data_IF_862618527216
#
_entry.id   IF_862618527216
#
_cell.length_a   1.000
_cell.length_b   1.000
_cell.length_c   1.000
_cell.angle_alpha   90.00
_cell.angle_beta   90.00
_cell.angle_gamma   90.00
#
_symmetry.space_group_name_H-M   'P 1'
#
loop_
_entity.id
_entity.type
_entity.pdbx_description
1 polymer ?
#
# COMPACT_ATOMS: atom_id res chain seq x y z
N UNK A 1 4.64 -14.92 5.03
CA UNK A 1 3.15 -14.22 5.31
C UNK A 1 3.38 -13.03 4.37
N UNK A 2 2.25 -12.85 4.31
CA UNK A 2 2.03 -11.08 3.56
C UNK A 2 0.77 -10.67 3.70
N UNK A 3 0.34 -9.09 3.65
CA UNK A 3 -0.35 -8.39 3.65
C UNK A 3 -0.52 -8.02 1.73
N UNK A 4 -1.17 -7.64 1.17
CA UNK A 4 -1.76 -7.47 -0.01
C UNK A 4 -2.61 -6.14 -0.01
N UNK A 5 -2.77 -4.57 -0.05
CA UNK A 5 -3.69 -3.91 -0.20
C UNK A 5 -3.51 -3.55 -1.46
N UNK A 6 -5.00 -3.18 -2.04
CA UNK A 6 -5.16 -3.09 -3.54
C UNK A 6 -5.64 -0.84 -2.86
N UNK A 7 -4.74 -0.32 -3.22
CA UNK A 7 -5.17 1.29 -2.77
C UNK A 7 -5.82 1.86 -3.44
N UNK A 8 -6.71 1.33 -4.59
CA UNK A 8 -8.13 2.13 -4.89
C UNK A 8 -8.82 1.73 -3.90
N UNK A 9 -9.09 0.09 -4.12
CA UNK A 9 -9.76 -0.08 -3.40
C UNK A 9 -10.26 -0.28 -1.61
N UNK A 10 -9.17 -0.09 -0.95
CA UNK A 10 -8.54 -0.17 0.09
C UNK A 10 -8.99 -1.67 0.85
N UNK A 11 -9.49 -2.67 -0.49
CA UNK A 11 -9.23 -4.10 0.17
C UNK A 11 -7.81 -4.99 0.41
N UNK A 12 -8.08 -5.47 1.62
CA UNK A 12 -6.59 -6.09 1.70
C UNK A 12 -7.12 -7.91 1.77
N UNK A 13 -5.75 -8.32 1.52
CA UNK A 13 -5.69 -9.74 1.00
C UNK A 13 -4.62 -10.22 2.00
N UNK A 14 -4.94 -11.26 3.33
CA UNK A 14 -3.91 -11.52 3.55
C UNK A 14 -3.35 -13.32 2.96
N UNK A 15 -2.53 -13.09 3.35
CA UNK A 15 -1.62 -14.66 2.49
C UNK A 15 -0.98 -15.49 3.81
N UNK A 16 -1.68 -16.15 4.61
CA UNK A 16 -0.77 -17.38 5.85
C UNK A 16 -0.39 -18.20 4.58
N UNK A 17 0.02 -19.16 5.84
CA UNK A 17 0.79 -20.38 5.04
C UNK A 17 0.16 -21.07 4.76
N UNK A 18 -1.23 -21.56 5.34
CA UNK A 18 -2.72 -22.32 4.74
C UNK A 18 -3.51 -21.58 4.35
N UNK A 19 -3.77 -20.30 4.27
CA UNK A 19 -5.32 -19.67 4.19
C UNK A 19 -4.81 -18.60 3.71
N UNK A 20 -5.86 -18.03 2.87
CA UNK A 20 -5.69 -16.44 2.42
C UNK A 20 -7.43 -16.05 2.99
N UNK A 21 -7.51 -15.22 3.01
CA UNK A 21 -8.63 -14.44 3.89
C UNK A 21 -8.37 -12.55 3.17
N UNK A 22 -9.73 -12.26 2.26
CA UNK A 22 -9.76 -10.68 2.11
C UNK A 22 -10.69 -10.21 2.21
N UNK A 23 -11.13 -8.77 2.43
CA UNK A 23 -11.60 -8.50 3.46
C UNK A 23 -12.67 -7.22 1.55
N UNK A 24 -13.61 -7.18 2.16
CA UNK A 24 -14.56 -5.91 1.26
C UNK A 24 -13.89 -5.28 1.18
N UNK A 25 -14.29 -3.99 -0.41
CA UNK A 25 -13.77 -3.46 -0.59
C UNK A 25 -14.13 -1.47 0.43
N UNK A 26 -13.30 -0.69 0.72
CA UNK A 26 -14.21 -0.20 1.57
C UNK A 26 -13.76 1.22 1.00
N UNK A 27 -13.75 1.29 -0.26
CA UNK A 27 -13.09 3.29 -0.43
C UNK A 27 -13.02 2.32 -2.16
N UNK A 28 -13.65 4.10 -2.93
CA UNK A 28 -12.78 3.95 -4.74
C UNK A 28 -12.39 4.94 -4.95
N UNK A 29 -10.68 5.14 -4.43
CA UNK A 29 -9.77 6.12 -4.99
C UNK A 29 -9.51 5.80 -6.52
N UNK A 30 -9.42 7.00 -7.38
CA UNK A 30 -9.20 7.26 -8.21
C UNK A 30 -7.35 7.58 -8.55
N UNK A 31 -6.61 6.22 -9.18
CA UNK A 31 -5.04 6.09 -8.59
C UNK A 31 -4.66 7.37 -9.94
N UNK A 32 -3.58 8.36 -9.11
CA UNK A 32 -3.06 9.30 -10.19
C UNK A 32 -2.77 8.91 -11.47
N UNK A 33 -2.29 9.02 -12.36
CA UNK A 33 -1.65 8.53 -13.60
C UNK A 33 0.13 8.20 -13.81
N UNK A 34 0.52 9.36 -12.38
CA UNK A 34 1.73 9.73 -12.80
C UNK A 34 2.09 8.97 -11.32
N UNK A 35 3.66 8.41 -11.18
CA UNK A 35 4.13 8.03 -9.99
C UNK A 35 4.81 9.17 -9.48
N UNK A 36 4.40 9.76 -8.45
CA UNK A 36 4.96 10.99 -7.44
C UNK A 36 5.93 10.52 -6.05
N UNK A 37 7.08 10.13 -6.57
CA UNK A 37 8.21 9.05 -5.67
C UNK A 37 7.90 10.38 -4.07
N UNK A 38 8.47 11.74 -4.71
CA UNK A 38 8.57 12.37 -3.18
C UNK A 38 6.95 12.41 -2.61
N UNK A 39 5.90 12.17 -2.94
CA UNK A 39 4.99 12.68 -2.43
C UNK A 39 4.84 11.25 -1.42
N UNK A 40 4.42 10.12 -2.26
CA UNK A 40 4.87 8.99 -1.58
C UNK A 40 5.90 8.67 -0.06
N UNK A 41 6.90 9.27 -0.63
CA UNK A 41 7.98 9.04 0.71
C UNK A 41 7.77 9.90 1.92
N UNK A 42 7.02 11.52 1.91
CA UNK A 42 5.91 12.34 2.56
C UNK A 42 5.17 11.80 3.59
N UNK A 43 4.05 10.84 2.52
CA UNK A 43 3.28 10.35 2.98
C UNK A 43 3.29 9.52 3.83
N UNK A 44 4.56 8.22 3.60
CA UNK A 44 5.07 7.37 4.14
C UNK A 44 5.86 8.21 5.46
N UNK A 45 6.64 8.85 5.61
CA UNK A 45 7.24 9.67 7.11
C UNK A 45 6.17 10.03 7.70
N UNK A 46 4.75 10.12 7.18
CA UNK A 46 3.55 10.87 8.16
C UNK A 46 2.46 9.30 8.46
N UNK A 47 2.69 8.40 8.85
CA UNK A 47 2.33 7.48 9.21
C UNK A 47 1.44 7.59 9.96
N UNK A 48 1.20 8.73 10.64
CA UNK A 48 0.04 8.96 12.34
C UNK A 48 -1.20 9.16 11.28
N UNK A 49 -1.10 9.06 9.96
CA UNK A 49 -2.57 9.51 9.37
C UNK A 49 -3.79 8.02 9.66
N UNK A 50 -4.94 7.95 9.84
CA UNK A 50 -5.74 7.54 9.44
C UNK A 50 -5.30 6.37 8.48
N UNK A 51 -6.20 5.39 8.45
CA UNK A 51 -5.26 4.28 7.55
C UNK A 51 -6.14 4.62 5.79
N UNK A 52 -7.24 5.23 6.26
CA UNK A 52 -8.12 5.23 4.26
C UNK A 52 -7.33 6.88 4.06
N UNK A 53 -7.07 7.93 5.16
CA UNK A 53 -6.25 8.63 4.51
C UNK A 53 -4.95 8.60 3.89
N UNK A 54 -4.35 7.63 4.63
CA UNK A 54 -3.21 7.10 3.92
C UNK A 54 -3.14 6.59 2.87
N UNK A 55 -3.98 5.60 2.57
CA UNK A 55 -4.48 5.10 1.54
C UNK A 55 -4.86 6.10 0.11
N UNK A 56 -5.69 6.90 0.83
CA UNK A 56 -5.73 8.28 -0.66
C UNK A 56 -4.31 9.33 -0.85
N UNK A 57 -3.58 9.16 0.00
CA UNK A 57 -2.33 9.93 -0.28
C UNK A 57 -1.22 9.19 -0.95
N UNK A 58 -1.32 7.49 -0.95
CA UNK A 58 -0.76 7.05 -1.86
C UNK A 58 -1.54 6.58 -3.67
N UNK A 59 -2.72 6.91 -3.46
CA UNK A 59 -3.93 6.74 -4.52
C UNK A 59 -2.98 8.00 -5.50
N UNK A 60 -3.31 9.33 -4.59
CA UNK A 60 -2.86 10.50 -4.89
C UNK A 60 -1.08 10.45 -5.77
N UNK A 61 -0.46 9.75 -5.22
CA UNK A 61 0.97 9.55 -5.19
C UNK A 61 1.19 8.50 -6.46
N UNK A 62 0.07 8.14 -7.24
CA UNK A 62 0.25 6.79 -8.08
C UNK A 62 0.33 5.71 -7.74
N UNK A 63 0.36 5.30 -6.48
CA UNK A 63 1.21 4.23 -5.71
C UNK A 63 -0.54 3.30 -5.97
N UNK A 64 -0.49 2.03 -6.48
CA UNK A 64 -1.62 0.99 -6.75
C UNK A 64 -1.73 -0.03 -6.14
N UNK A 65 -0.94 -0.77 -5.56
CA UNK A 65 -0.37 -1.60 -4.75
C UNK A 65 0.68 -1.26 -3.48
N UNK A 66 0.06 -2.07 -2.14
CA UNK A 66 0.70 -2.12 -0.80
C UNK A 66 0.81 -3.14 -0.45
N UNK A 67 1.92 -3.87 -0.36
CA UNK A 67 2.28 -4.60 0.07
C UNK A 67 3.20 -5.51 1.52
N UNK A 68 3.04 -5.98 1.99
CA UNK A 68 3.76 -5.68 3.62
C UNK A 68 4.22 -7.45 3.74
N UNK A 69 5.31 -7.76 3.44
CA UNK A 69 6.25 -9.10 3.87
C UNK A 69 6.56 -8.68 5.21
N UNK A 70 5.54 -9.04 6.45
CA UNK A 70 5.76 -9.30 7.77
C UNK A 70 7.23 -9.95 8.01
N UNK A 71 7.56 -11.77 7.29
CA UNK A 71 8.83 -12.12 8.05
C UNK A 71 10.11 -11.53 7.26
N UNK A 72 9.76 -10.33 6.47
CA UNK A 72 10.73 -9.98 5.68
C UNK A 72 10.64 -8.79 6.29
N UNK A 73 9.99 -8.05 7.33
CA UNK A 73 9.94 -7.02 7.65
C UNK A 73 10.04 -5.84 6.73
N UNK A 74 9.26 -5.87 5.49
CA UNK A 74 9.11 -5.22 4.52
C UNK A 74 8.18 -4.86 4.14
N UNK A 75 7.75 -3.57 3.52
CA UNK A 75 7.15 -3.16 2.89
C UNK A 75 7.34 -2.63 1.18
N UNK A 76 6.29 -2.85 0.73
CA UNK A 76 6.47 -2.45 -1.10
C UNK A 76 5.31 -1.88 -1.45
N UNK A 77 5.70 -0.84 -1.83
CA UNK A 77 5.01 0.62 -2.33
C UNK A 77 4.41 0.51 -3.95
N UNK A 78 3.76 0.05 -4.67
CA UNK A 78 4.02 -0.37 -6.39
C UNK A 78 3.20 0.96 -7.28
N UNK A 79 3.57 1.22 -8.18
CA UNK A 79 2.44 2.05 -9.50
C UNK A 79 2.67 1.41 -10.50
N UNK A 80 1.82 1.93 -11.10
CA UNK A 80 1.47 1.47 -12.50
C UNK A 80 2.08 0.60 -13.38
N UNK A 81 3.69 0.91 -13.58
CA UNK A 81 4.70 1.05 -14.45
C UNK A 81 5.85 0.02 -14.25
N UNK A 82 5.73 -0.51 -12.86
CA UNK A 82 6.41 -1.22 -12.11
C UNK A 82 7.55 -0.41 -11.66
N UNK A 83 7.27 0.89 -10.96
CA UNK A 83 7.96 1.78 -10.01
C UNK A 83 7.42 1.27 -9.27
N UNK A 84 8.80 0.85 -7.70
CA UNK A 84 8.33 0.60 -6.66
C UNK A 84 9.30 1.70 -5.52
N UNK A 85 8.77 1.60 -4.27
CA UNK A 85 9.68 1.58 -2.84
C UNK A 85 9.34 0.75 -2.40
N UNK A 86 10.63 0.55 -1.61
CA UNK A 86 10.85 -0.53 -0.40
C UNK A 86 11.38 0.28 0.66
N UNK A 87 10.55 0.31 1.60
CA UNK A 87 10.74 0.55 2.96
C UNK A 87 10.98 -0.76 3.97
N UNK A 88 12.38 -0.64 4.83
CA UNK A 88 12.18 -1.42 5.83
C UNK A 88 11.44 -1.29 6.99
N UNK A 89 10.48 -1.92 7.56
CA UNK A 89 9.75 -1.89 8.95
C UNK A 89 10.47 -2.26 10.43
N UNK A 90 10.44 -1.38 10.66
CA UNK A 90 10.95 -1.38 12.17
C UNK A 90 10.13 -2.02 13.11
N UNK A 91 9.83 -3.10 13.46
CA UNK A 91 9.15 -4.07 14.12
C UNK A 91 9.52 -4.06 16.12
#
# INVERSE_FOLDING_TARGET
MQYHINVATGQASYMGEHSELQTEPQVNFVIANHFNRDQALQSIANITLPFLDFLREMANAGITTYTVHISKKKAIYQGKNGEQLEEQIQL
#
